data_IF_151451512980
#
_entry.id   IF_151451512980
#
_cell.length_a   1.000
_cell.length_b   1.000
_cell.length_c   1.000
_cell.angle_alpha   90.00
_cell.angle_beta   90.00
_cell.angle_gamma   90.00
#
_symmetry.space_group_name_H-M   'P 1'
#
loop_
_entity.id
_entity.type
_entity.pdbx_description
1 polymer ?
#
# COMPACT_ATOMS: atom_id res chain seq x y z
N UNK A 1 23.13 14.86 -0.34
CA UNK A 1 23.06 14.37 -1.28
C UNK A 1 21.68 13.63 -1.33
N UNK A 2 21.61 12.38 -1.07
CA UNK A 2 21.03 11.09 -1.11
C UNK A 2 19.65 11.56 -0.18
N UNK A 3 19.89 11.70 0.82
CA UNK A 3 18.52 12.60 1.99
C UNK A 3 17.44 13.24 1.36
N UNK A 4 18.26 14.37 0.93
CA UNK A 4 17.79 15.31 -0.32
C UNK A 4 16.87 14.87 -1.03
N UNK A 5 17.35 14.20 -2.12
CA UNK A 5 16.74 13.68 -2.88
C UNK A 5 15.72 12.38 -2.20
N UNK A 6 15.90 11.71 -1.70
CA UNK A 6 14.59 11.32 -0.72
C UNK A 6 13.47 11.75 -0.18
N UNK A 7 13.56 13.07 0.33
CA UNK A 7 13.02 13.93 1.25
C UNK A 7 12.12 14.62 -0.20
N UNK A 8 12.71 15.27 -1.46
CA UNK A 8 12.34 15.39 -2.65
C UNK A 8 11.18 14.54 -3.16
N UNK A 9 11.90 13.11 -3.27
CA UNK A 9 11.18 12.17 -4.06
C UNK A 9 9.64 11.97 -3.36
N UNK A 10 9.78 11.38 -2.00
CA UNK A 10 8.72 11.51 -0.65
C UNK A 10 7.81 12.65 -1.11
N UNK A 11 8.03 14.11 -0.99
CA UNK A 11 7.17 15.45 -1.16
C UNK A 11 6.33 15.20 -3.01
N UNK A 12 7.36 14.69 -3.59
CA UNK A 12 6.77 14.28 -5.33
C UNK A 12 5.63 13.31 -5.06
N UNK A 13 5.72 12.42 -4.62
CA UNK A 13 4.64 11.51 -4.85
C UNK A 13 3.44 11.92 -4.07
N UNK A 14 3.06 12.66 -2.58
CA UNK A 14 2.14 13.25 -2.15
C UNK A 14 1.28 14.02 -3.26
N UNK A 15 2.24 15.04 -3.69
CA UNK A 15 1.82 16.44 -4.78
C UNK A 15 1.33 15.18 -6.34
N UNK A 16 2.16 14.39 -6.76
CA UNK A 16 1.61 13.69 -7.95
C UNK A 16 0.05 13.10 -7.36
N UNK A 17 0.12 12.21 -6.26
CA UNK A 17 -0.98 11.50 -5.84
C UNK A 17 -2.39 12.43 -5.61
N UNK A 18 -1.83 14.03 -4.63
CA UNK A 18 -2.56 14.64 -5.21
C UNK A 18 -3.24 15.10 -6.46
N UNK A 19 -2.52 15.63 -6.81
CA UNK A 19 -3.00 16.47 -8.30
C UNK A 19 -3.36 14.99 -9.06
N UNK A 20 -3.30 14.16 -9.02
CA UNK A 20 -3.60 12.79 -10.10
C UNK A 20 -5.38 12.38 -9.67
N UNK A 21 -5.35 12.52 -8.23
CA UNK A 21 -6.78 12.42 -7.67
C UNK A 21 -7.68 14.03 -7.94
N UNK A 22 -7.06 14.81 -8.07
CA UNK A 22 -7.97 16.19 -8.52
C UNK A 22 -8.22 16.19 -9.63
N UNK A 23 -6.97 16.22 -10.66
CA UNK A 23 -7.98 15.89 -12.16
C UNK A 23 -8.64 15.09 -12.66
N UNK A 24 -8.63 13.51 -11.81
CA UNK A 24 -9.63 13.05 -11.87
C UNK A 24 -11.04 12.75 -11.61
N UNK A 25 -11.26 13.63 -10.75
CA UNK A 25 -12.18 13.91 -9.71
C UNK A 25 -12.88 15.38 -10.03
N UNK A 26 -12.11 16.41 -9.97
CA UNK A 26 -12.66 18.16 -9.95
C UNK A 26 -12.01 18.18 -11.80
N UNK A 27 -11.10 17.95 -12.12
CA UNK A 27 -11.36 18.00 -13.79
C UNK A 27 -11.97 16.56 -14.90
N UNK A 28 -12.21 15.98 -14.63
CA UNK A 28 -13.00 14.83 -15.17
C UNK A 28 -11.94 14.27 -16.27
N UNK A 29 -10.50 14.53 -15.97
CA UNK A 29 -9.27 14.31 -16.93
C UNK A 29 -8.59 12.85 -16.85
N UNK A 30 -9.46 12.04 -17.27
CA UNK A 30 -9.01 10.79 -16.70
C UNK A 30 -7.62 9.90 -17.05
N UNK A 31 -7.20 10.65 -18.34
CA UNK A 31 -6.03 10.32 -19.41
C UNK A 31 -5.18 11.03 -18.43
N UNK A 32 -5.35 12.15 -18.18
CA UNK A 32 -4.13 12.47 -17.70
C UNK A 32 -4.21 12.36 -15.82
N UNK A 33 -4.82 11.97 -15.16
CA UNK A 33 -4.86 11.66 -13.59
C UNK A 33 -4.12 9.69 -14.42
N UNK A 34 -3.98 9.15 -14.53
CA UNK A 34 -3.98 8.23 -14.82
C UNK A 34 -2.22 7.92 -15.32
N UNK A 35 -2.06 8.91 -16.12
CA UNK A 35 -0.31 9.17 -16.23
C UNK A 35 0.36 9.91 -14.68
N UNK A 36 -0.03 10.70 -13.98
CA UNK A 36 0.36 11.31 -12.74
C UNK A 36 0.34 10.14 -11.92
N UNK A 37 -1.02 9.15 -11.50
CA UNK A 37 -0.68 7.86 -11.10
C UNK A 37 0.61 7.24 -11.45
N UNK A 38 0.57 6.73 -12.74
CA UNK A 38 1.82 5.83 -13.24
C UNK A 38 3.16 6.84 -12.99
N UNK A 39 3.10 7.76 -12.90
CA UNK A 39 4.20 8.48 -12.59
C UNK A 39 4.87 8.08 -10.87
N UNK A 40 4.21 7.74 -9.57
CA UNK A 40 4.25 7.53 -8.66
C UNK A 40 5.50 6.37 -8.68
N UNK A 41 5.41 4.91 -9.44
CA UNK A 41 6.47 4.49 -9.00
C UNK A 41 7.31 4.89 -10.29
N UNK A 42 7.57 5.59 -10.92
CA UNK A 42 8.61 5.80 -11.95
C UNK A 42 9.22 7.12 -11.03
N UNK A 43 9.20 8.01 -10.00
CA UNK A 43 9.67 8.65 -9.00
C UNK A 43 10.73 7.41 -7.84
N UNK A 44 10.05 6.51 -7.73
CA UNK A 44 10.70 5.53 -6.85
C UNK A 44 11.47 4.58 -7.59
N UNK A 45 11.42 4.33 -8.77
CA UNK A 45 12.24 3.68 -9.76
C UNK A 45 13.34 5.06 -10.28
N UNK A 46 13.07 6.32 -10.16
CA UNK A 46 14.64 7.07 -10.26
C UNK A 46 15.21 7.27 -9.28
N UNK A 47 14.73 7.67 -7.96
CA UNK A 47 15.43 7.26 -6.79
C UNK A 47 15.78 6.41 -6.78
N UNK A 48 15.97 4.99 -7.19
CA UNK A 48 16.51 3.53 -7.10
C UNK A 48 17.74 4.16 -8.34
N UNK A 49 17.41 4.24 -9.64
CA UNK A 49 18.70 4.68 -10.60
C UNK A 49 19.57 5.43 -10.17
N UNK A 50 19.20 6.63 -9.37
CA UNK A 50 20.06 7.29 -8.71
C UNK A 50 20.95 7.08 -7.58
N UNK A 51 20.32 5.95 -6.78
CA UNK A 51 21.09 5.52 -5.76
C UNK A 51 22.17 4.40 -6.41
N UNK A 52 22.41 4.04 -7.64
CA UNK A 52 22.74 2.93 -8.41
C UNK A 52 24.21 3.60 -8.88
N UNK A 53 23.62 4.80 -9.32
CA UNK A 53 24.75 6.05 -9.82
C UNK A 53 25.51 6.37 -8.88
N UNK A 54 25.00 6.64 -7.64
CA UNK A 54 25.65 7.15 -6.84
C UNK A 54 27.20 6.05 -5.64
N UNK A 55 26.46 4.91 -5.42
CA UNK A 55 27.17 4.09 -5.56
C UNK A 55 28.37 3.35 -6.51
N UNK A 56 28.41 3.51 -7.76
CA UNK A 56 29.10 3.46 -8.82
C UNK A 56 30.04 4.75 -8.65
N UNK A 57 29.54 5.77 -8.85
CA UNK A 57 30.55 6.59 -8.54
C UNK A 57 31.52 6.51 -7.44
N UNK A 58 31.85 5.46 -6.40
CA UNK A 58 32.89 5.24 -5.54
C UNK A 58 31.95 5.68 -4.02
N UNK A 59 30.81 6.34 -4.10
CA UNK A 59 30.21 6.84 -2.30
C UNK A 59 29.87 4.91 -1.51
N UNK A 60 30.34 5.45 -0.36
CA UNK A 60 30.10 4.29 0.89
C UNK A 60 28.37 3.98 0.65
N UNK A 61 28.09 2.73 0.68
CA UNK A 61 26.67 1.92 0.91
C UNK A 61 26.52 2.50 2.65
N UNK A 62 25.55 2.89 2.18
CA UNK A 62 24.55 3.20 3.67
C UNK A 62 23.44 3.31 3.55
N UNK A 63 22.64 2.97 5.14
CA UNK A 63 21.34 2.69 5.16
C UNK A 63 20.41 3.65 4.17
N UNK A 64 20.69 5.40 3.81
CA UNK A 64 19.81 5.32 2.60
C UNK A 64 19.69 4.92 1.48
N UNK A 65 20.70 4.30 0.82
CA UNK A 65 20.69 3.36 -0.19
C UNK A 65 19.25 2.32 0.11
N UNK A 66 19.48 1.66 0.77
CA UNK A 66 18.09 0.73 1.46
C UNK A 66 16.93 1.11 1.42
N UNK A 67 17.00 2.11 2.24
CA UNK A 67 15.80 2.79 2.38
C UNK A 67 15.23 3.22 0.92
N UNK A 68 15.88 3.73 -0.30
CA UNK A 68 15.79 4.11 -1.48
C UNK A 68 14.78 2.87 -2.42
N UNK A 69 15.85 1.15 -1.92
CA UNK A 69 15.26 0.29 -2.79
C UNK A 69 13.91 -0.04 -1.91
N UNK A 70 14.00 -0.21 -0.85
CA UNK A 70 12.87 0.02 0.28
C UNK A 70 11.76 0.82 -0.72
N UNK A 71 11.58 1.93 -0.67
CA UNK A 71 10.40 2.73 -1.47
C UNK A 71 10.18 2.08 -2.71
N UNK A 72 11.01 1.68 -3.68
CA UNK A 72 10.90 1.03 -4.94
C UNK A 72 9.53 -0.43 -4.40
N UNK A 73 10.60 -1.01 -3.24
CA UNK A 73 9.59 -2.28 -3.28
C UNK A 73 8.50 -1.99 -2.68
N UNK A 74 8.28 -1.23 -1.66
CA UNK A 74 7.37 -0.61 -1.33
C UNK A 74 5.86 0.13 -1.99
N UNK A 75 6.49 0.56 -3.09
CA UNK A 75 5.69 1.09 -4.01
C UNK A 75 5.18 -0.31 -5.38
N UNK A 76 5.77 -0.98 -5.46
CA UNK A 76 5.20 -2.31 -6.42
C UNK A 76 4.41 -2.86 -5.51
N UNK A 77 4.96 -3.44 -3.97
CA UNK A 77 3.48 -4.29 -3.63
C UNK A 77 2.72 -3.95 -2.72
N UNK A 78 2.82 -2.40 -2.25
CA UNK A 78 1.69 -1.86 -1.41
C UNK A 78 0.74 -0.10 -2.63
N UNK A 79 1.65 0.03 -3.78
CA UNK A 79 1.48 0.86 -4.61
C UNK A 79 -0.29 1.14 -5.04
N UNK A 80 -0.77 -0.22 -5.83
CA UNK A 80 -2.16 -0.02 -6.41
C UNK A 80 -2.87 -0.42 -5.29
N UNK A 81 -2.80 -0.98 -3.90
CA UNK A 81 -3.78 -0.58 -2.69
C UNK A 81 -3.98 0.78 -2.30
N UNK A 82 -2.65 1.88 -2.11
CA UNK A 82 -2.84 2.90 -1.43
C UNK A 82 -3.32 3.80 -2.72
N UNK A 83 -3.15 3.76 -4.11
CA UNK A 83 -4.06 4.34 -4.60
C UNK A 83 -5.46 4.10 -4.88
N UNK A 84 -6.04 2.80 -4.46
CA UNK A 84 -7.11 2.94 -4.45
C UNK A 84 -7.98 3.26 -3.21
N UNK A 85 -7.21 2.84 -1.99
CA UNK A 85 -7.30 3.72 -0.48
C UNK A 85 -7.96 5.00 -0.66
N UNK A 86 -6.39 5.73 -1.22
CA UNK A 86 -6.82 7.07 -1.97
C UNK A 86 -7.87 7.54 -2.83
N UNK A 87 -8.05 6.79 -3.61
CA UNK A 87 -8.78 7.29 -5.10
C UNK A 87 -10.61 6.79 -4.04
N UNK A 88 -11.16 5.69 -3.62
CA UNK A 88 -11.92 5.73 -2.57
C UNK A 88 -12.13 7.05 -1.30
N UNK A 89 -11.22 7.31 -0.71
CA UNK A 89 -11.90 8.67 0.05
C UNK A 89 -11.68 9.80 -0.74
N UNK A 90 -10.99 10.13 -1.53
CA UNK A 90 -11.17 11.14 -2.43
C UNK A 90 -12.41 11.10 -3.19
N UNK A 91 -12.82 10.13 -3.34
CA UNK A 91 -14.56 10.23 -4.17
C UNK A 91 -15.20 10.08 -3.18
N UNK A 92 -15.47 10.22 -1.76
CA UNK A 92 -16.23 10.19 -0.83
C UNK A 92 -15.93 11.53 -0.43
N UNK A 93 -15.23 12.19 -0.05
CA UNK A 93 -14.82 13.83 0.15
C UNK A 93 -15.13 15.02 -0.65
N UNK A 94 -14.96 14.55 -1.66
CA UNK A 94 -14.78 15.59 -2.99
C UNK A 94 -15.43 15.35 -3.82
N UNK A 95 -16.63 14.39 -4.27
CA UNK A 95 -17.29 14.32 -5.47
C UNK A 95 -18.28 13.14 -4.68
N UNK A 96 -18.94 13.33 -3.58
CA UNK A 96 -20.44 12.80 -3.36
C UNK A 96 -20.53 11.32 -3.34
N UNK A 97 -19.55 10.41 -3.24
CA UNK A 97 -19.40 9.44 -3.70
C UNK A 97 -19.37 8.82 -2.24
N UNK A 98 -19.96 6.84 -1.85
CA UNK A 98 -20.59 6.60 -0.99
C UNK A 98 -19.17 6.22 0.07
N UNK A 99 -19.66 6.31 1.73
CA UNK A 99 -18.36 6.20 2.65
C UNK A 99 -17.51 4.80 2.22
N UNK A 100 -16.42 5.19 2.08
CA UNK A 100 -15.16 3.71 2.15
C UNK A 100 -15.88 3.14 3.39
N UNK A 101 -15.83 1.52 3.08
CA UNK A 101 -16.11 0.44 3.86
C UNK A 101 -14.99 0.16 5.02
N UNK A 102 -15.14 0.12 6.07
CA UNK A 102 -13.91 -0.15 6.87
C UNK A 102 -13.42 -1.63 6.77
N UNK A 103 -12.00 -1.71 7.34
CA UNK A 103 -11.49 -3.51 7.24
C UNK A 103 -12.77 -4.41 7.32
N UNK A 104 -12.76 -5.71 6.78
CA UNK A 104 -13.28 -6.66 7.09
C UNK A 104 -13.02 -6.80 8.94
N UNK A 105 -13.55 -7.41 10.22
CA UNK A 105 -13.25 -7.16 11.23
C UNK A 105 -13.35 -8.62 11.80
N UNK A 106 -13.96 -9.61 11.57
CA UNK A 106 -14.76 -10.67 11.57
C UNK A 106 -15.09 -11.67 10.44
N UNK A 107 -14.80 -13.27 10.83
CA UNK A 107 -15.25 -14.31 9.74
C UNK A 107 -14.09 -14.45 8.76
N UNK A 108 -14.21 -15.60 7.85
CA UNK A 108 -13.23 -15.90 6.75
C UNK A 108 -12.86 -13.97 5.43
N UNK A 109 -13.66 -13.00 5.61
CA UNK A 109 -13.43 -12.16 5.17
C UNK A 109 -12.33 -11.27 5.69
N UNK A 110 -12.08 -11.63 6.67
CA UNK A 110 -10.97 -10.70 7.95
C UNK A 110 -9.81 -11.68 7.25
N UNK A 111 -9.86 -13.19 7.97
CA UNK A 111 -8.91 -14.23 7.04
C UNK A 111 -7.99 -13.54 5.57
N UNK A 112 -9.01 -13.25 4.77
CA UNK A 112 -9.12 -13.39 3.58
C UNK A 112 -8.10 -11.75 3.18
N UNK A 113 -8.60 -10.96 3.96
CA UNK A 113 -7.52 -9.50 3.98
C UNK A 113 -6.24 -9.97 4.56
N UNK A 114 -5.88 -10.12 5.65
CA UNK A 114 -5.44 -10.58 6.28
C UNK A 114 -3.80 -11.31 5.38
N UNK A 115 -4.27 -12.71 4.68
CA UNK A 115 -3.55 -12.89 3.48
C UNK A 115 -3.42 -12.30 2.56
N UNK A 116 -3.90 -11.27 1.82
CA UNK A 116 -3.64 -9.99 1.15
C UNK A 116 -2.97 -9.11 1.46
N UNK A 117 -2.54 -8.75 3.10
CA UNK A 117 -1.30 -8.01 3.24
C UNK A 117 -0.49 -8.86 3.60
N UNK A 118 -0.40 -10.00 4.21
CA UNK A 118 0.64 -11.20 3.65
C UNK A 118 1.48 -11.37 2.49
N UNK A 119 0.72 -11.60 1.63
CA UNK A 119 0.91 -11.05 0.30
C UNK A 119 1.85 -10.09 -0.48
N UNK A 120 0.89 -8.68 0.11
CA UNK A 120 1.54 -7.37 -0.48
C UNK A 120 2.69 -7.19 0.03
N UNK A 121 2.97 -7.71 1.77
CA UNK A 121 4.44 -7.35 1.88
C UNK A 121 5.25 -8.33 2.01
N UNK A 122 5.08 -9.71 1.19
CA UNK A 122 6.22 -10.81 0.83
C UNK A 122 6.81 -10.21 -0.57
N UNK A 123 5.90 -9.93 -1.08
CA UNK A 123 6.28 -9.19 -2.73
C UNK A 123 6.79 -8.06 -2.68
N UNK A 124 6.30 -6.93 -1.53
CA UNK A 124 6.93 -5.59 -1.59
C UNK A 124 8.73 -6.55 -0.80
N UNK A 125 8.98 -6.93 0.30
CA UNK A 125 10.20 -7.47 1.17
C UNK A 125 11.09 -8.45 -0.24
N UNK A 126 10.50 -9.18 -1.17
CA UNK A 126 10.82 -9.87 -2.32
C UNK A 126 11.41 -8.74 -3.14
N UNK A 127 10.69 -8.18 -3.56
CA UNK A 127 11.72 -6.81 -4.48
C UNK A 127 12.42 -6.28 -3.85
N UNK A 128 12.10 -5.40 -2.52
CA UNK A 128 13.10 -4.60 -2.10
C UNK A 128 14.56 -5.47 -1.31
N UNK A 129 14.34 -6.69 -1.79
CA UNK A 129 15.80 -7.46 -1.54
C UNK A 129 16.34 -7.80 -2.34
N UNK A 130 15.88 -8.10 -3.75
CA UNK A 130 16.31 -8.21 -5.15
C UNK A 130 16.82 -6.77 -4.57
N UNK A 131 16.13 -5.84 -5.16
CA UNK A 131 17.04 -4.57 -5.05
C UNK A 131 18.22 -4.43 -4.41
N UNK A 132 18.34 -4.64 -3.40
CA UNK A 132 19.19 -4.61 -2.35
C UNK A 132 20.83 -5.27 -2.48
N UNK A 133 19.99 -6.71 -2.76
CA UNK A 133 21.37 -7.60 -3.49
C UNK A 133 21.96 -7.11 -4.81
N UNK A 134 21.05 -6.21 -5.54
CA UNK A 134 21.72 -5.91 -6.35
C UNK A 134 22.89 -4.53 -6.37
N UNK A 135 22.48 -3.85 -5.19
CA UNK A 135 23.81 -3.00 -5.12
C UNK A 135 24.70 -3.57 -4.23
N UNK A 136 24.87 -4.37 -3.64
CA UNK A 136 26.11 -5.32 -3.23
C UNK A 136 27.41 -5.09 -3.84
N UNK A 137 26.92 -5.45 -4.97
CA UNK A 137 28.11 -5.82 -5.71
C UNK A 137 28.92 -4.11 -6.37
N UNK A 138 28.21 -3.45 -6.07
CA UNK A 138 28.45 -1.91 -6.49
C UNK A 138 29.10 -1.17 -5.74
N UNK A 139 28.64 -1.92 -4.02
CA UNK A 139 29.03 -1.05 -2.87
C UNK A 139 30.76 -1.54 -2.66
N UNK A 140 31.46 -0.36 -2.59
CA UNK A 140 32.97 -0.73 -2.39
C UNK A 140 33.41 -1.13 -0.67
N UNK A 141 33.78 -1.97 -0.30
CA UNK A 141 34.57 -2.96 1.03
C UNK A 141 33.54 -3.46 1.73
N UNK A 142 33.76 -4.55 2.51
CA UNK A 142 33.31 -5.27 4.04
C UNK A 142 32.40 -4.35 4.58
N UNK A 143 32.60 -3.18 4.67
CA UNK A 143 31.67 -2.83 6.03
C UNK A 143 30.59 -2.48 5.66
N UNK A 144 30.32 -2.80 3.96
CA UNK A 144 28.71 -2.57 3.62
C UNK A 144 27.69 -3.56 3.98
N UNK A 145 28.72 -4.96 4.48
CA UNK A 145 27.51 -5.85 4.36
C UNK A 145 26.09 -5.49 5.68
N UNK A 146 27.27 -5.38 6.92
CA UNK A 146 26.46 -5.14 8.11
C UNK A 146 25.05 -4.42 7.89
N UNK A 147 25.10 -3.32 7.00
CA UNK A 147 24.07 -2.47 6.86
C UNK A 147 23.02 -3.23 6.23
N UNK A 148 23.11 -3.87 5.24
CA UNK A 148 22.25 -4.66 4.40
C UNK A 148 21.78 -5.57 5.18
N UNK A 149 22.83 -6.37 5.72
CA UNK A 149 22.29 -7.69 6.67
C UNK A 149 20.98 -7.32 7.40
N UNK A 150 21.25 -6.03 8.26
CA UNK A 150 19.98 -5.56 8.81
C UNK A 150 18.58 -5.29 8.39
N UNK A 151 18.91 -5.17 7.14
CA UNK A 151 17.12 -4.69 6.45
C UNK A 151 17.21 -6.00 5.75
N UNK A 152 17.39 -7.24 5.55
CA UNK A 152 17.59 -8.55 5.12
C UNK A 152 16.69 -8.86 6.53
N UNK A 153 17.46 -9.31 7.49
CA UNK A 153 16.37 -9.08 8.54
C UNK A 153 15.13 -8.75 9.25
N UNK A 154 15.08 -7.25 9.05
CA UNK A 154 13.95 -6.23 9.56
C UNK A 154 13.04 -6.62 8.34
N UNK A 155 12.88 -6.94 6.70
CA UNK A 155 11.98 -7.20 5.86
C UNK A 155 11.88 -8.79 6.09
N UNK A 156 12.54 -9.77 6.16
CA UNK A 156 12.23 -10.94 6.46
C UNK A 156 11.49 -11.38 7.50
N UNK A 157 11.83 -10.70 8.82
CA UNK A 157 10.66 -10.88 9.92
C UNK A 157 9.32 -10.04 9.77
N UNK A 158 9.19 -9.12 9.22
CA UNK A 158 8.21 -8.11 8.65
C UNK A 158 7.55 -9.22 7.84
N UNK A 159 7.84 -10.02 6.99
CA UNK A 159 7.43 -10.99 5.95
C UNK A 159 6.88 -11.94 7.02
N UNK A 160 7.41 -12.70 7.46
CA UNK A 160 7.18 -13.87 8.21
C UNK A 160 6.43 -13.41 9.59
N UNK A 161 6.40 -12.34 10.08
CA UNK A 161 4.96 -12.34 10.85
C UNK A 161 3.97 -11.88 10.51
N UNK A 162 3.61 -11.09 9.06
CA UNK A 162 2.47 -10.83 8.56
C UNK A 162 2.13 -12.51 7.82
N UNK A 163 2.91 -13.40 7.62
CA UNK A 163 2.16 -14.87 7.37
C UNK A 163 1.83 -15.66 8.48
N UNK A 164 2.97 -15.32 9.50
CA UNK A 164 2.43 -16.00 10.83
C UNK A 164 0.51 -15.69 11.14
N UNK A 165 0.38 -13.83 10.85
CA UNK A 165 -0.88 -13.16 11.75
C UNK A 165 -1.76 -13.68 10.62
N UNK A 166 -1.41 -14.10 9.83
CA UNK A 166 -2.44 -14.57 8.17
C UNK A 166 -2.89 -16.00 8.60
N UNK A 167 -1.50 -16.77 9.01
CA UNK A 167 -1.88 -18.33 9.58
C UNK A 167 -3.16 -18.19 10.86
N UNK A 168 -2.49 -17.63 11.80
CA UNK A 168 -3.04 -17.31 13.05
C UNK A 168 -5.02 -17.56 12.87
N UNK A 169 -5.49 -16.56 11.77
CA UNK A 169 -6.39 -16.03 11.57
C UNK A 169 -7.56 -17.16 10.71
N UNK A 170 -6.49 -18.07 9.71
CA UNK A 170 -7.08 -19.33 9.45
C UNK A 170 -7.34 -19.75 10.28
N UNK A 171 -6.58 -20.64 11.03
CA UNK A 171 -6.69 -21.24 12.02
C UNK A 171 -7.71 -20.71 13.28
N UNK A 172 -7.71 -19.71 13.74
CA UNK A 172 -8.43 -19.14 14.42
C UNK A 172 -9.26 -17.78 14.30
N UNK A 173 -10.54 -18.44 13.37
CA UNK A 173 -11.73 -17.10 12.38
C UNK A 173 -12.02 -16.31 13.82
N UNK A 174 -11.72 -14.86 13.91
CA UNK A 174 -12.01 -13.83 14.98
C UNK A 174 -13.44 -13.74 14.87
N UNK A 175 -14.06 -14.91 15.72
CA UNK A 175 -15.76 -14.61 15.56
C UNK A 175 -16.59 -13.13 15.88
N UNK A 176 -17.74 -12.61 15.56
CA UNK A 176 -18.26 -11.54 16.36
C UNK A 176 -18.90 -11.98 17.54
N UNK A 177 -19.38 -10.84 18.32
CA UNK A 177 -19.19 -10.89 19.75
C UNK A 177 -21.00 -11.18 19.43
N UNK A 178 -21.59 -11.52 20.67
CA UNK A 178 -22.85 -12.17 20.89
C UNK A 178 -23.64 -11.04 20.44
N UNK A 179 -24.63 -10.58 19.40
CA UNK A 179 -25.68 -9.67 19.56
C UNK A 179 -25.31 -8.91 18.15
N UNK A 180 -24.01 -8.67 17.79
CA UNK A 180 -23.80 -8.30 16.58
C UNK A 180 -23.89 -8.76 15.74
N UNK A 181 -24.79 -7.78 14.92
CA UNK A 181 -24.94 -8.19 13.35
C UNK A 181 -23.41 -7.99 12.26
N UNK A 182 -23.23 -8.83 11.88
CA UNK A 182 -22.22 -8.53 10.81
C UNK A 182 -22.47 -9.21 9.54
N UNK A 183 -22.52 -8.14 8.60
CA UNK A 183 -22.44 -8.65 6.89
C UNK A 183 -20.72 -8.57 6.40
N UNK A 184 -20.79 -9.04 5.33
CA UNK A 184 -19.48 -9.49 4.87
C UNK A 184 -18.50 -9.29 5.89
N UNK A 185 -17.98 -9.58 7.14
CA UNK A 185 -16.84 -9.30 8.16
C UNK A 185 -17.22 -8.00 8.68
N UNK A 186 -17.91 -6.95 8.64
CA UNK A 186 -18.67 -5.93 9.04
C UNK A 186 -19.15 -5.60 9.90
N UNK A 187 -19.00 -4.80 10.81
CA UNK A 187 -20.30 -4.39 11.94
C UNK A 187 -21.59 -3.94 11.24
N UNK A 188 -22.85 -4.19 11.09
CA UNK A 188 -23.89 -3.19 10.23
C UNK A 188 -24.37 -2.87 11.65
N UNK A 189 -24.84 -1.83 11.36
CA UNK A 189 -25.62 -1.24 12.26
C UNK A 189 -27.21 -0.89 11.52
N UNK A 190 -28.19 -1.18 12.67
CA UNK A 190 -29.39 -1.31 12.49
C UNK A 190 -29.91 -0.06 11.28
N UNK A 191 -29.19 1.16 11.27
CA UNK A 191 -29.60 2.34 10.58
C UNK A 191 -28.94 1.80 9.14
N UNK A 192 -28.04 1.12 9.11
CA UNK A 192 -27.37 0.75 7.70
C UNK A 192 -28.69 -0.50 6.79
N UNK A 193 -29.35 -1.00 7.87
CA UNK A 193 -30.61 -2.17 6.96
C UNK A 193 -31.39 -1.26 6.88
N UNK A 194 -31.90 -0.30 7.82
CA UNK A 194 -33.32 0.60 6.98
C UNK A 194 -32.71 1.82 5.63
N UNK A 195 -31.58 1.83 5.18
CA UNK A 195 -31.10 2.44 3.94
C UNK A 195 -31.23 1.82 2.43
N UNK A 196 -30.99 0.40 3.03
CA UNK A 196 -31.10 -0.80 2.00
C UNK A 196 -32.63 -1.46 1.58
N UNK A 197 -33.78 -1.11 2.05
CA UNK A 197 -34.81 -1.42 1.91
C UNK A 197 -34.58 -1.19 0.58
N UNK A 198 -35.25 -2.25 -0.63
CA UNK A 198 -35.37 -1.76 -1.83
C UNK A 198 -37.00 -1.69 -1.92
N UNK A 199 -36.84 -0.66 -2.46
CA UNK A 199 -38.49 0.59 -2.65
C UNK A 199 -39.61 -0.24 -3.13
N UNK A 200 -40.20 -0.42 -1.91
CA UNK A 200 -41.65 -0.89 -1.52
C UNK A 200 -42.63 -0.76 -2.98
N UNK A 201 -42.95 -1.85 -3.49
CA UNK A 201 -44.19 -2.37 -4.70
C UNK A 201 -45.19 -0.99 -4.17
N UNK A 202 -45.23 -0.37 -5.06
CA UNK A 202 -46.68 -0.07 -5.35
C UNK A 202 -47.78 -0.63 -5.27
N UNK A 203 -48.27 -1.33 -4.40
CA UNK A 203 -50.02 -1.95 -4.30
C UNK A 203 -51.20 -1.17 -3.91
N UNK A 204 -52.02 -1.10 -5.21
CA UNK A 204 -53.09 -0.56 -4.96
C UNK A 204 -53.41 0.44 -4.93
N UNK A 205 -54.24 1.57 -5.94
CA UNK A 205 -55.20 2.59 -6.03
C UNK A 205 -56.09 2.14 -6.46
N UNK A 206 -57.20 1.97 -5.89
CA UNK A 206 -58.54 1.40 -6.22
C UNK A 206 -59.05 2.61 -7.23
#
# INVERSE_FOLDING_TARGET
MIVTLIVAAEISFWILLGLGLATRYLLRWRRTSTALLVGLPLVDLTLYALTVLDLRGGSTASWTHALAASYAGFSIGYGPSLVRWADRHFLHRFAGGPKPLPSPKYGPERTRYEWQIAGRTVVSAAVTLSLITLLVPLSAGSAHFGTFLQWYLKLGIAAVVNVIVAGCYSLWPKQPPAGVLVEDGRVVTEKTLAGTTPGGTPADRP
#
